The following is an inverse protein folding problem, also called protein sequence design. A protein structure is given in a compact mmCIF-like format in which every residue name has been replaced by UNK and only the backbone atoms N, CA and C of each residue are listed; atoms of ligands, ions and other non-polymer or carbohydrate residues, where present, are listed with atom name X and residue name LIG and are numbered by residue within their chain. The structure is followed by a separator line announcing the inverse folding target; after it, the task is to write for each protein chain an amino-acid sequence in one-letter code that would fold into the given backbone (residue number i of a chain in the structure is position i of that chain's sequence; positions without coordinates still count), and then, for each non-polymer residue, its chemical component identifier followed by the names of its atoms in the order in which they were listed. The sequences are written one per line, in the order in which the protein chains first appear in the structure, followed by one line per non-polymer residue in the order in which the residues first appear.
data_IF_279616824729
#
_entry.id   IF_279616824729
#
_cell.length_a   1.000
_cell.length_b   1.000
_cell.length_c   1.000
_cell.angle_alpha   90.00
_cell.angle_beta   90.00
_cell.angle_gamma   90.00
#
_symmetry.space_group_name_H-M   'P 1'
#
loop_
_entity.id
_entity.type
_entity.pdbx_description
1 polymer ?
#
# COMPACT_ATOMS: atom_id res chain seq x y z
N UNK A 1 -3.72 -16.41 6.57
CA UNK A 1 -2.35 -16.79 6.05
C UNK A 1 -1.79 -15.81 6.48
N UNK A 2 -1.43 -15.34 7.88
CA UNK A 2 -0.83 -14.73 8.33
C UNK A 2 0.75 -14.75 8.72
N UNK A 3 0.43 -15.88 9.74
CA UNK A 3 1.44 -16.80 10.46
C UNK A 3 2.82 -16.79 10.36
N UNK A 4 2.81 -16.42 8.97
CA UNK A 4 4.42 -17.31 8.27
C UNK A 4 5.25 -15.74 8.70
N UNK A 5 4.03 -14.58 8.45
CA UNK A 5 5.54 -13.21 8.11
C UNK A 5 5.63 -12.66 9.19
N UNK A 6 4.30 -12.90 10.12
CA UNK A 6 5.04 -12.02 11.44
C UNK A 6 5.36 -12.95 12.52
N UNK A 7 5.76 -14.58 12.82
CA UNK A 7 6.67 -15.34 13.49
C UNK A 7 7.64 -14.60 12.71
N UNK A 8 8.01 -14.81 11.66
CA UNK A 8 9.83 -14.65 11.04
C UNK A 8 10.23 -13.36 11.61
N UNK A 9 9.24 -12.20 11.58
CA UNK A 9 9.86 -10.89 11.32
C UNK A 9 9.83 -10.81 12.99
N UNK A 10 9.39 -11.55 13.99
CA UNK A 10 9.74 -11.89 15.25
C UNK A 10 10.52 -12.35 15.57
N UNK A 11 11.42 -13.62 15.09
CA UNK A 11 12.56 -14.04 15.12
C UNK A 11 13.29 -13.19 15.41
N UNK A 12 13.56 -12.27 14.01
CA UNK A 12 14.59 -11.05 13.35
C UNK A 12 14.19 -9.84 14.24
N UNK A 13 13.38 -9.85 15.08
CA UNK A 13 13.34 -7.98 15.98
C UNK A 13 12.43 -7.00 14.97
N UNK A 14 11.69 -7.81 13.45
CA UNK A 14 11.04 -6.82 12.71
C UNK A 14 9.51 -6.21 13.12
N UNK A 15 9.47 -5.29 13.28
CA UNK A 15 7.94 -4.99 13.67
C UNK A 15 7.03 -5.04 12.57
N UNK A 16 6.17 -5.73 13.00
CA UNK A 16 4.98 -5.79 11.66
C UNK A 16 3.41 -5.04 12.40
N UNK A 17 3.38 -3.80 11.40
CA UNK A 17 2.13 -3.35 11.34
C UNK A 17 0.93 -3.71 10.26
N UNK A 18 0.08 -3.24 11.12
CA UNK A 18 -0.98 -3.53 9.74
C UNK A 18 -2.11 -2.92 9.58
N UNK A 19 -2.20 -2.26 8.05
CA UNK A 19 -2.26 -0.92 7.34
C UNK A 19 -3.85 -2.04 7.21
N UNK A 20 -5.35 -1.17 6.78
CA UNK A 20 -6.32 -1.03 5.98
C UNK A 20 -5.99 -0.93 4.61
N UNK A 21 -6.83 -1.98 4.13
CA UNK A 21 -6.33 -2.17 2.51
C UNK A 21 -6.80 -1.94 1.54
N UNK A 22 -8.26 -0.59 1.53
CA UNK A 22 -8.55 -0.07 1.21
C UNK A 22 -8.27 0.71 0.09
N UNK A 23 -8.41 0.64 -1.05
CA UNK A 23 -8.48 1.82 -2.32
C UNK A 23 -6.28 1.99 -2.24
N UNK A 24 -5.88 1.10 -1.53
CA UNK A 24 -4.25 0.84 -2.14
C UNK A 24 -3.68 0.93 -3.31
N UNK A 25 -4.21 0.21 -4.01
CA UNK A 25 -4.36 -0.27 -5.97
C UNK A 25 -4.97 1.19 -6.79
N UNK A 26 -5.57 1.71 -6.09
CA UNK A 26 -6.88 2.61 -6.90
C UNK A 26 -5.98 4.16 -6.93
N UNK A 27 -6.13 4.93 -5.75
CA UNK A 27 -5.46 5.67 -5.68
C UNK A 27 -4.19 6.02 -6.42
N UNK A 28 -4.11 7.58 -7.16
CA UNK A 28 -3.22 7.71 -7.73
C UNK A 28 -2.06 8.49 -7.31
N UNK A 29 -0.97 8.00 -6.84
CA UNK A 29 -0.05 8.93 -6.61
C UNK A 29 0.43 10.50 -7.01
N UNK A 30 0.17 10.49 -8.16
CA UNK A 30 0.32 11.75 -8.75
C UNK A 30 -1.02 12.90 -8.70
N UNK A 31 -2.18 12.46 -8.73
CA UNK A 31 -3.42 13.43 -8.74
C UNK A 31 -4.36 12.66 -7.51
N UNK A 32 -3.97 11.52 -6.74
CA UNK A 32 -4.67 11.60 -5.75
C UNK A 32 -6.11 10.82 -6.34
N UNK A 33 -6.83 11.19 -7.49
CA UNK A 33 -7.66 9.99 -7.94
C UNK A 33 -8.10 8.99 -7.24
N UNK A 34 -8.95 8.47 -7.63
CA UNK A 34 -9.40 6.61 -7.49
C UNK A 34 -9.67 6.46 -8.96
N UNK A 35 -9.00 5.43 -9.14
CA UNK A 35 -9.01 4.87 -10.37
C UNK A 35 -9.27 3.25 -10.37
N UNK A 36 -9.94 2.70 -10.57
CA UNK A 36 -10.16 1.06 -11.49
C UNK A 36 -8.83 0.49 -11.95
N UNK A 37 -7.53 0.27 -12.03
CA UNK A 37 -7.19 -0.44 -12.90
C UNK A 37 -8.20 -1.77 -13.08
N UNK A 38 -7.96 -2.21 -14.72
CA UNK A 38 -8.26 -3.82 -14.99
C UNK A 38 -6.72 -4.65 -15.37
N UNK A 39 -5.82 -3.80 -15.04
CA UNK A 39 -4.52 -5.04 -15.46
C UNK A 39 -4.07 -5.19 -14.70
N UNK A 40 -2.77 -5.50 -14.53
CA UNK A 40 -1.10 -5.09 -14.05
C UNK A 40 -0.04 -4.18 -14.21
N UNK A 41 -0.69 -3.34 -15.18
CA UNK A 41 -0.66 -1.76 -15.58
C UNK A 41 -1.80 -0.92 -15.35
N UNK A 42 -1.39 -0.38 -13.94
CA UNK A 42 -1.69 0.91 -13.45
C UNK A 42 -1.62 2.16 -14.59
N UNK A 43 -2.55 2.62 -15.09
CA UNK A 43 -2.62 3.99 -16.25
C UNK A 43 -3.76 4.92 -15.29
N UNK A 44 -3.77 6.05 -15.16
CA UNK A 44 -3.99 7.06 -14.45
C UNK A 44 -4.43 8.24 -15.62
N UNK A 45 -5.59 8.98 -16.01
CA UNK A 45 -5.84 9.65 -16.77
C UNK A 45 -5.14 11.50 -16.61
N UNK A 46 -4.02 11.49 -15.29
CA UNK A 46 -3.21 12.56 -15.86
C UNK A 46 -2.22 11.79 -15.82
N UNK A 47 -2.08 10.97 -16.58
CA UNK A 47 -0.65 10.54 -17.60
C UNK A 47 0.24 9.85 -16.21
N UNK A 48 0.02 9.41 -15.40
CA UNK A 48 0.91 8.34 -14.36
C UNK A 48 0.93 7.13 -14.84
N UNK A 49 2.05 6.26 -14.53
CA UNK A 49 1.78 4.77 -15.34
C UNK A 49 2.35 4.37 -14.35
N UNK A 50 2.19 2.96 -13.40
CA UNK A 50 3.78 1.89 -13.08
C UNK A 50 2.60 0.63 -12.81
N UNK A 51 3.67 -0.21 -12.60
CA UNK A 51 2.81 -1.53 -11.88
C UNK A 51 1.67 -1.13 -10.42
N UNK A 52 0.91 -2.27 -10.52
CA UNK A 52 -0.30 -1.40 -9.84
C UNK A 52 0.32 -2.58 -8.12
N UNK A 53 1.18 -3.56 -8.15
CA UNK A 53 1.69 -3.87 -6.83
C UNK A 53 2.45 -2.97 -6.71
N UNK A 54 3.41 -2.12 -7.13
CA UNK A 54 4.28 -0.90 -6.90
C UNK A 54 3.38 0.40 -6.25
N UNK A 55 2.44 0.28 -7.20
CA UNK A 55 1.30 1.64 -6.72
C UNK A 55 0.98 1.40 -5.12
N UNK A 56 0.43 -0.39 -5.27
CA UNK A 56 -0.52 -0.74 -3.72
C UNK A 56 1.24 -1.30 -2.90
N UNK A 57 2.18 -1.18 -3.18
CA UNK A 57 2.77 -0.85 -2.09
C UNK A 57 3.52 0.75 -1.34
N UNK A 58 3.05 1.40 -2.29
CA UNK A 58 4.14 2.66 -2.01
C UNK A 58 2.48 3.39 -0.98
N UNK A 59 1.19 3.35 -1.13
CA UNK A 59 0.03 3.39 -1.15
C UNK A 59 0.10 2.76 0.40
N UNK A 60 0.37 1.26 0.76
CA UNK A 60 0.39 0.86 1.84
C UNK A 60 1.12 1.57 2.94
N UNK A 61 2.48 2.12 2.14
CA UNK A 61 3.64 3.17 3.16
C UNK A 61 3.00 4.08 3.34
N UNK A 62 2.37 4.84 2.83
CA UNK A 62 1.55 5.74 3.11
C UNK A 62 0.32 5.91 3.98
N UNK A 63 -0.59 4.73 4.15
CA UNK A 63 -1.55 4.60 4.70
C UNK A 63 -1.37 4.77 6.49
N UNK A 64 -2.29 5.16 6.30
CA UNK A 64 -2.85 5.25 8.49
C UNK A 64 -2.77 3.83 8.90
N UNK A 65 -1.97 3.50 9.61
CA UNK A 65 -2.20 2.24 10.60
C UNK A 65 -3.47 1.98 11.16
N UNK A 66 -3.43 0.60 11.42
CA UNK A 66 -5.20 0.41 12.21
C UNK A 66 -4.83 0.90 13.51
N UNK A 67 -5.30 1.69 14.13
CA UNK A 67 -4.49 2.68 15.45
C UNK A 67 -4.27 3.92 15.78
N UNK A 68 -4.17 4.69 14.44
CA UNK A 68 -4.30 6.08 14.81
C UNK A 68 -3.45 6.96 15.10
N UNK A 69 -1.98 5.97 14.92
CA UNK A 69 -0.60 6.56 14.55
C UNK A 69 -0.09 7.06 13.15
N UNK A 70 0.15 7.61 12.79
CA UNK A 70 1.02 8.04 11.08
C UNK A 70 2.84 8.07 11.61
N UNK A 71 3.14 7.32 11.07
CA UNK A 71 4.77 7.07 10.78
C UNK A 71 5.15 8.78 10.42
N UNK A 72 6.03 8.95 11.65
CA UNK A 72 6.41 10.17 11.13
C UNK A 72 7.85 10.23 9.87
N UNK A 73 7.39 10.92 9.08
CA UNK A 73 8.45 11.25 8.41
C UNK A 73 10.16 11.38 8.56
#
# INVERSE_FOLDING_TARGET
MTLCISYKAQLMGIRVEYVGPRYTSQTCLRCKELHKAKDWDYRCSCGYRTHRDRLGAINILSAPMIGGNSPSA
#
